data_IF_308059132277
#
_entry.id   IF_308059132277
#
_cell.length_a   1.000
_cell.length_b   1.000
_cell.length_c   1.000
_cell.angle_alpha   90.00
_cell.angle_beta   90.00
_cell.angle_gamma   90.00
#
_symmetry.space_group_name_H-M   'P 1'
#
loop_
_entity.id
_entity.type
_entity.pdbx_description
1 polymer ?
#
# COMPACT_ATOMS: atom_id res chain seq x y z
N UNK A 1 -44.52 5.45 28.06
CA UNK A 1 -44.43 5.92 26.83
C UNK A 1 -43.84 5.68 25.53
N UNK A 2 -44.28 4.28 25.05
CA UNK A 2 -43.63 3.71 23.87
C UNK A 2 -43.62 4.31 22.67
N UNK A 3 -42.21 4.41 22.03
CA UNK A 3 -42.57 4.88 20.54
C UNK A 3 -42.61 4.06 19.36
N UNK A 4 -43.21 4.34 18.22
CA UNK A 4 -43.76 3.57 17.59
C UNK A 4 -42.05 3.04 16.05
N UNK A 5 -42.01 1.46 16.22
CA UNK A 5 -41.51 1.71 14.96
C UNK A 5 -41.74 1.82 13.49
N UNK A 6 -41.12 2.27 12.26
CA UNK A 6 -41.41 3.08 11.21
C UNK A 6 -41.34 1.41 9.83
N UNK A 7 -42.58 2.17 9.47
CA UNK A 7 -42.99 0.82 8.60
C UNK A 7 -42.67 1.12 7.15
N UNK A 8 -41.50 -0.06 6.58
CA UNK A 8 -40.90 0.27 5.20
C UNK A 8 -42.08 -0.07 4.07
N UNK A 9 -42.14 0.55 3.56
CA UNK A 9 -43.50 0.51 2.61
C UNK A 9 -42.36 -0.04 0.97
N UNK A 10 -42.86 -1.16 0.59
CA UNK A 10 -42.15 -1.68 -0.52
C UNK A 10 -43.52 -1.42 -1.71
N UNK A 11 -42.98 -0.94 -2.91
CA UNK A 11 -44.11 -0.85 -3.97
C UNK A 11 -43.49 -1.80 -4.57
N UNK A 12 -44.30 -2.93 -5.23
CA UNK A 12 -43.86 -3.62 -6.37
C UNK A 12 -44.68 -2.84 -7.57
N UNK A 13 -43.97 -2.98 -8.78
CA UNK A 13 -44.76 -1.82 -9.96
C UNK A 13 -45.08 -3.65 -10.69
N UNK A 14 -46.32 -3.63 -11.35
CA UNK A 14 -47.21 -4.45 -12.26
C UNK A 14 -46.72 -3.72 -13.41
N UNK A 15 -46.40 -4.63 -14.33
CA UNK A 15 -46.05 -4.25 -15.52
C UNK A 15 -47.02 -5.68 -16.64
N UNK A 16 -48.23 -5.15 -17.16
CA UNK A 16 -49.34 -5.61 -17.61
C UNK A 16 -48.91 -5.72 -19.12
N UNK A 17 -49.11 -6.91 -19.43
CA UNK A 17 -48.82 -8.00 -21.25
C UNK A 17 -50.13 -8.06 -21.51
N UNK A 18 -51.23 -7.65 -22.64
CA UNK A 18 -52.53 -8.05 -22.89
C UNK A 18 -52.26 -9.19 -23.60
N UNK A 19 -52.68 -10.32 -24.20
CA UNK A 19 -52.98 -10.77 -25.48
C UNK A 19 -54.34 -12.33 -25.28
N UNK A 20 -55.08 -12.06 -25.73
CA UNK A 20 -56.00 -13.16 -26.22
C UNK A 20 -56.62 -14.60 -25.81
N UNK A 21 -57.79 -14.47 -25.84
CA UNK A 21 -58.42 -15.94 -25.28
C UNK A 21 -58.43 -17.09 -26.30
N UNK A 22 -58.60 -18.11 -25.35
CA UNK A 22 -59.37 -19.19 -26.01
C UNK A 22 -59.64 -20.23 -24.46
N UNK A 23 -60.96 -20.60 -24.69
CA UNK A 23 -61.46 -21.37 -23.64
C UNK A 23 -60.79 -22.73 -22.85
N UNK A 24 -60.83 -22.60 -21.40
CA UNK A 24 -60.70 -24.21 -21.06
C UNK A 24 -60.16 -24.23 -19.70
N UNK A 25 -61.48 -24.74 -18.75
CA UNK A 25 -61.55 -25.09 -17.50
C UNK A 25 -59.89 -24.21 -16.26
N UNK A 26 -60.74 -23.69 -15.71
CA UNK A 26 -60.12 -23.41 -14.10
C UNK A 26 -59.87 -24.53 -12.91
N UNK A 27 -58.77 -24.87 -12.93
CA UNK A 27 -57.97 -25.54 -11.42
C UNK A 27 -57.11 -24.52 -10.78
N UNK A 28 -57.82 -24.27 -9.93
CA UNK A 28 -57.28 -23.24 -8.42
C UNK A 28 -56.03 -24.12 -7.76
N UNK A 29 -55.00 -23.78 -8.40
CA UNK A 29 -53.57 -24.25 -7.98
C UNK A 29 -53.48 -22.85 -6.82
N UNK A 30 -53.32 -23.31 -5.85
CA UNK A 30 -52.59 -22.16 -4.78
C UNK A 30 -50.90 -22.86 -4.83
N UNK A 31 -50.31 -21.66 -5.47
CA UNK A 31 -48.64 -21.87 -5.43
C UNK A 31 -48.12 -20.87 -4.62
N UNK A 32 -47.71 -21.26 -3.42
CA UNK A 32 -47.13 -20.34 -2.46
C UNK A 32 -45.46 -20.61 -2.98
N UNK A 33 -45.03 -19.49 -3.84
CA UNK A 33 -43.83 -19.88 -4.07
C UNK A 33 -42.95 -18.42 -3.94
N UNK A 34 -43.36 -18.07 -2.57
CA UNK A 34 -41.64 -17.49 -2.89
C UNK A 34 -40.72 -18.08 -2.19
N UNK A 35 -39.95 -18.25 -3.28
CA UNK A 35 -38.48 -19.10 -3.27
C UNK A 35 -37.69 -18.00 -2.72
N UNK A 36 -37.09 -18.77 -1.57
CA UNK A 36 -35.56 -18.36 -1.34
C UNK A 36 -34.59 -17.98 -2.70
N UNK A 37 -34.17 -17.17 -2.69
CA UNK A 37 -32.97 -16.94 -3.87
C UNK A 37 -31.74 -17.05 -2.83
N UNK A 38 -31.64 -18.37 -2.69
CA UNK A 38 -29.96 -18.76 -2.42
C UNK A 38 -29.11 -17.95 -3.42
N UNK A 39 -28.58 -16.62 -2.87
CA UNK A 39 -27.39 -16.06 -3.30
C UNK A 39 -26.56 -17.62 -3.29
N UNK A 40 -26.33 -17.86 -4.34
CA UNK A 40 -25.17 -18.89 -4.69
C UNK A 40 -23.70 -17.88 -4.77
N UNK A 41 -23.34 -17.88 -3.80
CA UNK A 41 -22.18 -16.99 -4.37
C UNK A 41 -21.44 -17.96 -4.83
N UNK A 42 -20.74 -17.58 -6.38
CA UNK A 42 -20.02 -18.22 -7.22
C UNK A 42 -18.88 -18.08 -6.46
N UNK A 43 -17.92 -19.17 -6.77
CA UNK A 43 -16.64 -19.85 -5.77
C UNK A 43 -15.64 -18.97 -7.00
N UNK A 44 -15.40 -17.95 -6.03
CA UNK A 44 -14.06 -16.97 -6.86
C UNK A 44 -12.83 -17.65 -6.59
N UNK A 45 -12.95 -18.27 -8.27
CA UNK A 45 -11.53 -19.13 -8.60
C UNK A 45 -10.15 -18.18 -7.82
N UNK A 46 -9.14 -18.86 -7.62
CA UNK A 46 -7.76 -18.29 -7.64
C UNK A 46 -7.02 -18.20 -8.42
N UNK A 47 -6.25 -16.65 -8.29
CA UNK A 47 -6.26 -16.17 -10.26
C UNK A 47 -4.49 -15.92 -9.59
N UNK A 48 -3.88 -16.51 -11.52
CA UNK A 48 -2.10 -16.43 -11.32
C UNK A 48 -1.90 -14.85 -11.37
N UNK A 49 -0.98 -14.00 -10.66
CA UNK A 49 -0.14 -12.79 -10.63
C UNK A 49 1.07 -12.68 -10.95
N UNK A 50 1.49 -12.34 -12.00
CA UNK A 50 3.36 -12.48 -12.07
C UNK A 50 3.55 -11.07 -11.82
N UNK A 51 4.03 -11.05 -10.64
CA UNK A 51 4.78 -9.74 -10.24
C UNK A 51 6.68 -9.67 -9.96
N UNK A 52 6.97 -8.24 -10.03
CA UNK A 52 8.29 -8.12 -10.01
C UNK A 52 8.41 -6.79 -8.85
N UNK A 53 9.58 -7.21 -8.11
CA UNK A 53 9.64 -6.34 -7.04
C UNK A 53 11.12 -5.95 -8.09
N UNK A 54 11.83 -4.32 -7.85
CA UNK A 54 12.71 -3.50 -8.38
C UNK A 54 13.52 -3.31 -7.16
N UNK A 55 14.69 -4.35 -6.93
CA UNK A 55 15.51 -3.78 -5.56
C UNK A 55 16.75 -2.78 -6.07
N UNK A 56 16.62 -1.59 -5.52
CA UNK A 56 17.71 -0.28 -6.76
C UNK A 56 18.23 0.65 -5.65
N UNK A 57 19.62 0.61 -5.70
CA UNK A 57 20.34 1.85 -4.99
C UNK A 57 19.10 3.66 -5.81
N UNK A 58 18.93 4.23 -4.72
CA UNK A 58 18.24 5.64 -5.41
C UNK A 58 19.68 6.48 -5.08
N UNK A 59 20.00 7.62 -5.79
CA UNK A 59 20.77 9.15 -5.50
C UNK A 59 19.83 9.56 -4.74
N UNK A 60 20.13 10.17 -3.79
CA UNK A 60 19.72 11.29 -2.94
C UNK A 60 19.31 12.50 -3.78
N UNK A 61 17.87 13.02 -3.66
CA UNK A 61 18.12 14.60 -4.64
C UNK A 61 18.12 14.11 -6.19
N UNK A 62 18.54 13.29 -6.87
CA UNK A 62 18.32 12.72 -8.70
C UNK A 62 17.43 12.20 -8.91
N UNK A 63 15.86 12.73 -8.93
CA UNK A 63 14.99 12.31 -9.46
C UNK A 63 14.91 11.71 -10.83
N UNK A 64 15.66 12.59 -11.76
CA UNK A 64 15.66 12.30 -13.31
C UNK A 64 16.23 11.31 -13.50
N UNK A 65 17.83 11.24 -12.60
CA UNK A 65 18.41 9.53 -12.80
C UNK A 65 17.78 8.65 -12.29
N UNK A 66 17.31 8.85 -10.83
CA UNK A 66 16.40 7.49 -10.87
C UNK A 66 15.33 7.28 -11.25
N UNK A 67 14.50 8.24 -11.83
CA UNK A 67 13.32 7.36 -12.46
C UNK A 67 13.84 6.80 -13.82
N UNK A 68 14.61 7.49 -14.52
CA UNK A 68 16.15 6.43 -15.28
C UNK A 68 16.27 5.94 -15.73
N UNK A 69 16.81 5.33 -14.50
CA UNK A 69 17.12 3.97 -14.02
C UNK A 69 16.01 2.77 -13.50
N UNK A 70 14.67 3.50 -13.08
CA UNK A 70 13.75 2.84 -12.45
C UNK A 70 13.06 2.17 -13.87
N UNK A 71 13.39 2.91 -15.00
CA UNK A 71 12.76 2.44 -16.60
C UNK A 71 13.25 1.42 -16.94
N UNK A 72 14.50 1.77 -16.61
CA UNK A 72 15.27 -0.21 -17.03
C UNK A 72 15.12 -1.12 -16.54
N UNK A 73 14.94 -0.94 -15.41
CA UNK A 73 14.53 -2.52 -14.63
C UNK A 73 12.79 -2.31 -14.93
N UNK A 74 12.03 -1.32 -14.94
CA UNK A 74 10.39 -1.54 -15.34
C UNK A 74 10.55 -2.31 -16.47
N UNK A 75 11.11 -1.78 -17.90
CA UNK A 75 11.56 -2.65 -19.22
C UNK A 75 12.11 -4.24 -18.96
N UNK A 76 13.16 -4.39 -18.02
CA UNK A 76 13.40 -5.56 -17.77
C UNK A 76 12.78 -6.37 -17.34
N UNK A 77 11.74 -6.11 -16.41
CA UNK A 77 10.53 -6.70 -15.93
C UNK A 77 9.62 -7.50 -16.75
N UNK A 78 8.83 -5.92 -17.43
CA UNK A 78 7.93 -6.18 -18.65
C UNK A 78 8.63 -7.32 -19.47
N UNK A 79 9.64 -7.43 -20.04
CA UNK A 79 9.56 -8.30 -20.76
C UNK A 79 10.29 -9.25 -20.62
N UNK A 80 10.25 -10.30 -18.91
CA UNK A 80 9.91 -11.21 -18.76
C UNK A 80 8.63 -11.36 -18.17
N UNK A 81 7.06 -10.82 -18.78
CA UNK A 81 6.25 -11.04 -18.70
C UNK A 81 5.20 -10.60 -17.09
N UNK A 82 6.09 -9.60 -16.39
CA UNK A 82 5.79 -8.66 -15.19
C UNK A 82 4.50 -8.08 -15.46
N UNK A 83 3.52 -8.40 -14.81
CA UNK A 83 2.08 -7.78 -15.28
C UNK A 83 1.99 -6.41 -13.69
N UNK A 84 2.75 -6.30 -12.51
CA UNK A 84 2.84 -5.58 -11.75
C UNK A 84 3.88 -5.57 -11.39
N UNK A 85 4.73 -4.13 -11.42
CA UNK A 85 5.98 -3.69 -10.65
C UNK A 85 5.80 -2.87 -9.42
N UNK A 86 6.39 -3.97 -8.87
CA UNK A 86 6.59 -2.54 -7.48
C UNK A 86 8.26 -1.79 -7.10
N UNK A 87 8.33 -0.97 -6.94
CA UNK A 87 9.47 -0.08 -6.80
C UNK A 87 9.46 0.05 -4.82
N UNK A 88 10.89 0.62 -4.54
CA UNK A 88 10.86 0.85 -3.15
C UNK A 88 10.19 2.00 -2.49
N UNK A 89 10.02 2.35 -1.37
CA UNK A 89 9.20 3.68 -1.11
C UNK A 89 10.79 4.02 -1.02
N UNK A 90 9.95 5.84 -1.42
CA UNK A 90 11.00 7.15 -1.86
C UNK A 90 12.12 7.08 -2.95
N UNK A 91 11.84 5.86 -4.06
CA UNK A 91 12.61 5.36 -5.11
C UNK A 91 13.05 6.42 -6.11
N UNK A 92 12.28 7.37 -6.21
CA UNK A 92 12.63 8.79 -6.90
C UNK A 92 13.66 9.30 -6.58
N UNK A 93 12.85 9.91 -5.28
CA UNK A 93 13.96 11.14 -4.11
C UNK A 93 14.74 11.02 -3.61
N UNK A 94 15.05 9.48 -3.13
CA UNK A 94 16.40 8.87 -2.21
C UNK A 94 15.70 8.60 -0.70
N UNK A 95 16.11 8.06 0.24
CA UNK A 95 15.51 8.18 1.86
C UNK A 95 16.38 8.64 2.66
N UNK A 96 16.56 9.67 2.68
CA UNK A 96 17.40 10.40 3.72
C UNK A 96 16.78 11.46 5.02
N UNK A 97 17.14 11.49 5.53
CA UNK A 97 16.29 11.77 6.85
C UNK A 97 17.08 13.62 7.32
N UNK A 98 16.99 14.13 6.56
CA UNK A 98 17.54 15.73 6.35
C UNK A 98 16.41 16.63 6.26
N UNK A 99 16.72 17.47 6.73
CA UNK A 99 15.52 18.79 6.67
C UNK A 99 15.56 19.56 5.17
N UNK A 100 16.73 19.09 4.28
CA UNK A 100 16.79 19.28 2.89
C UNK A 100 16.17 18.16 2.37
N UNK A 101 15.38 16.68 3.00
CA UNK A 101 14.71 15.96 1.76
C UNK A 101 13.61 16.87 1.23
N UNK A 102 12.73 18.12 2.06
CA UNK A 102 11.69 18.85 1.27
C UNK A 102 12.18 19.48 0.33
N UNK A 103 13.63 19.54 -0.15
CA UNK A 103 13.72 20.35 -1.59
C UNK A 103 13.29 19.05 -3.04
N UNK A 104 13.48 17.73 -2.48
CA UNK A 104 13.25 16.74 -3.51
C UNK A 104 11.58 16.44 -3.30
N UNK A 105 11.14 17.00 -2.41
CA UNK A 105 9.17 17.02 -2.35
C UNK A 105 8.55 17.21 -3.75
N UNK A 106 7.73 16.27 -3.98
CA UNK A 106 7.29 16.65 -5.45
C UNK A 106 5.65 17.27 -5.08
N UNK A 107 5.02 18.08 -5.89
CA UNK A 107 3.03 18.03 -6.03
C UNK A 107 2.70 16.58 -6.15
N UNK A 108 1.42 16.70 -5.57
CA UNK A 108 0.23 15.33 -6.31
C UNK A 108 0.46 14.99 -7.62
N UNK A 109 1.07 15.89 -8.80
CA UNK A 109 0.75 14.97 -10.12
C UNK A 109 2.32 15.82 -10.54
N UNK A 110 3.19 15.21 -9.72
CA UNK A 110 4.70 15.52 -9.40
C UNK A 110 5.36 14.73 -11.04
N UNK A 111 6.77 14.88 -10.92
CA UNK A 111 7.72 14.21 -11.99
C UNK A 111 7.35 12.42 -11.72
N UNK A 112 7.45 12.06 -10.48
CA UNK A 112 7.11 10.73 -10.26
C UNK A 112 5.75 9.92 -10.37
N UNK A 113 4.95 10.70 -10.50
CA UNK A 113 3.49 10.17 -10.84
C UNK A 113 3.30 10.37 -12.31
N UNK A 114 4.04 11.64 -12.59
CA UNK A 114 3.79 11.51 -14.59
C UNK A 114 4.67 10.55 -15.38
N UNK A 115 5.57 9.91 -14.57
CA UNK A 115 6.45 8.97 -14.92
C UNK A 115 5.77 7.98 -14.66
N UNK A 116 5.03 7.38 -13.40
CA UNK A 116 4.56 6.23 -13.56
C UNK A 116 3.75 6.11 -14.57
N UNK A 117 2.35 6.89 -14.82
CA UNK A 117 1.76 6.73 -15.32
C UNK A 117 2.03 6.98 -17.09
N UNK A 118 3.09 7.62 -17.60
CA UNK A 118 3.77 7.79 -18.84
C UNK A 118 4.21 5.90 -19.15
N UNK A 119 4.80 5.29 -17.82
CA UNK A 119 6.30 4.21 -18.33
C UNK A 119 5.22 3.18 -17.76
N UNK A 120 3.83 2.82 -17.43
CA UNK A 120 3.00 2.35 -16.74
C UNK A 120 2.29 1.95 -18.29
N UNK A 121 1.53 3.03 -18.96
CA UNK A 121 0.88 3.02 -20.05
C UNK A 121 2.00 2.27 -21.49
N UNK A 122 3.18 2.61 -21.24
CA UNK A 122 4.09 2.45 -22.54
C UNK A 122 4.52 0.68 -22.63
N UNK A 123 4.12 0.58 -21.20
CA UNK A 123 4.88 -1.05 -20.82
C UNK A 123 3.76 -1.94 -20.92
N UNK A 124 2.10 -1.38 -20.86
CA UNK A 124 0.89 -2.16 -20.66
C UNK A 124 1.01 -2.71 -19.21
N UNK A 125 1.71 -2.31 -18.12
CA UNK A 125 1.85 -3.23 -17.20
C UNK A 125 1.31 -2.16 -16.14
N UNK A 126 1.13 -2.96 -14.92
CA UNK A 126 0.68 -2.45 -13.30
C UNK A 126 1.98 -1.44 -12.28
N UNK A 127 2.29 -0.39 -12.16
CA UNK A 127 3.30 0.13 -11.51
C UNK A 127 2.60 0.86 -10.12
N UNK A 128 3.81 0.57 -9.24
CA UNK A 128 3.59 1.33 -8.03
C UNK A 128 5.01 1.71 -7.34
N UNK A 129 4.91 2.84 -6.53
CA UNK A 129 6.21 3.54 -5.54
C UNK A 129 5.45 4.06 -4.98
N UNK A 130 6.55 4.59 -3.68
CA UNK A 130 6.01 5.77 -2.74
C UNK A 130 6.82 7.17 -3.27
N UNK A 131 6.67 8.16 -3.10
CA UNK A 131 7.53 9.96 -3.17
C UNK A 131 6.78 10.70 -2.04
N UNK A 132 7.95 11.61 -2.10
CA UNK A 132 7.47 12.49 -0.72
C UNK A 132 6.63 13.72 -1.41
N UNK A 133 5.01 13.43 -1.05
CA UNK A 133 4.23 14.38 -1.70
C UNK A 133 3.99 15.43 -0.88
N UNK A 134 4.51 16.89 -1.72
CA UNK A 134 3.38 18.26 -1.16
C UNK A 134 1.99 18.49 -1.55
N UNK A 135 1.51 18.51 -0.31
CA UNK A 135 -0.26 18.97 -0.86
C UNK A 135 -0.46 19.83 0.58
N UNK A 136 -0.95 21.06 -0.08
CA UNK A 136 -1.33 22.14 1.04
C UNK A 136 -0.06 22.45 1.57
N UNK A 137 -0.35 22.08 3.00
CA UNK A 137 0.85 23.09 4.17
C UNK A 137 1.34 22.30 4.58
N UNK A 138 1.61 20.62 3.95
CA UNK A 138 2.18 19.24 4.68
C UNK A 138 3.00 18.49 3.62
N UNK A 139 3.34 17.69 4.14
CA UNK A 139 4.36 16.49 3.40
C UNK A 139 4.10 15.48 3.84
N UNK A 140 3.95 14.39 2.66
CA UNK A 140 3.57 13.23 3.14
C UNK A 140 4.60 12.29 2.41
N UNK A 141 4.47 10.72 3.01
CA UNK A 141 5.09 9.73 2.06
C UNK A 141 3.97 9.03 1.33
N UNK A 142 3.98 9.50 0.19
CA UNK A 142 2.05 8.79 -0.56
C UNK A 142 2.63 7.85 -1.60
N UNK A 143 1.92 6.46 -1.54
CA UNK A 143 1.80 5.43 -2.44
C UNK A 143 1.05 5.86 -3.49
N UNK A 144 1.39 5.53 -5.01
CA UNK A 144 0.75 5.74 -6.09
C UNK A 144 1.11 4.26 -6.45
N UNK A 145 -0.64 3.97 -7.02
CA UNK A 145 -0.42 2.34 -7.90
C UNK A 145 -1.16 2.88 -8.91
N UNK A 146 -0.67 2.73 -10.76
CA UNK A 146 -0.74 3.02 -12.09
C UNK A 146 -1.14 2.51 -12.70
N UNK A 147 -2.15 2.24 -13.32
CA UNK A 147 -2.74 0.82 -14.68
C UNK A 147 -2.53 1.06 -15.75
N UNK A 148 -2.05 -0.22 -16.54
CA UNK A 148 -1.62 -0.55 -17.88
C UNK A 148 -2.29 0.53 -18.94
N UNK A 149 -2.73 1.30 -18.58
CA UNK A 149 -3.30 2.66 -19.19
C UNK A 149 -2.83 3.83 -18.89
N UNK A 150 -2.26 3.55 -18.42
CA UNK A 150 -0.92 5.18 -17.12
C UNK A 150 -2.61 6.00 -16.75
N UNK A 151 -3.13 5.79 -16.20
CA UNK A 151 -4.10 6.13 -15.17
C UNK A 151 -3.82 5.94 -13.53
N UNK A 152 -3.76 6.62 -12.71
CA UNK A 152 -3.82 6.81 -11.51
C UNK A 152 -5.06 5.60 -10.59
N UNK A 153 -4.59 4.52 -10.39
CA UNK A 153 -5.81 3.11 -9.79
C UNK A 153 -5.80 3.92 -8.65
N UNK A 154 -5.32 4.46 -7.47
CA UNK A 154 -5.18 4.86 -6.44
C UNK A 154 -4.20 5.28 -5.63
N UNK A 155 -4.27 6.09 -4.72
CA UNK A 155 -2.63 6.21 -3.91
C UNK A 155 -3.20 5.80 -1.97
N UNK A 156 -1.95 5.33 -1.62
CA UNK A 156 -1.87 5.60 -0.16
C UNK A 156 -1.05 6.55 0.50
N UNK A 157 -1.58 7.15 1.58
CA UNK A 157 -0.37 7.92 2.54
C UNK A 157 -0.17 7.39 3.39
N UNK A 158 1.07 7.76 3.86
CA UNK A 158 1.79 6.33 5.53
C UNK A 158 1.04 7.15 6.26
N UNK A 159 0.17 6.26 7.18
CA UNK A 159 -0.41 6.60 8.24
C UNK A 159 0.38 6.72 9.98
N UNK A 160 1.35 6.31 10.05
CA UNK A 160 2.71 6.21 10.90
C UNK A 160 4.29 6.72 9.96
N UNK A 161 4.92 7.82 10.19
CA UNK A 161 5.91 7.87 10.05
C UNK A 161 6.67 7.44 11.49
N UNK A 162 7.50 6.58 11.00
CA UNK A 162 8.20 5.72 11.87
C UNK A 162 9.39 6.74 12.55
N UNK A 163 8.99 7.10 13.94
CA UNK A 163 10.62 7.28 14.85
C UNK A 163 10.49 8.79 14.10
N UNK A 164 11.74 9.08 13.46
CA UNK A 164 12.46 10.20 13.12
C UNK A 164 11.88 10.48 11.77
N UNK A 165 11.31 10.18 10.89
CA UNK A 165 10.60 10.47 9.58
C UNK A 165 9.21 11.59 10.12
N UNK A 166 8.84 11.63 11.38
CA UNK A 166 8.08 12.46 12.08
C UNK A 166 8.40 13.78 11.74
N UNK A 167 9.48 13.85 11.81
CA UNK A 167 10.05 15.26 11.56
C UNK A 167 10.26 15.70 10.52
N UNK A 168 9.75 15.22 9.44
CA UNK A 168 9.54 14.89 7.78
C UNK A 168 8.24 15.22 6.56
N UNK A 169 7.81 14.39 7.61
CA UNK A 169 6.46 14.39 7.02
C UNK A 169 5.27 13.91 8.01
N UNK A 170 4.19 13.92 7.69
CA UNK A 170 3.29 13.92 8.89
C UNK A 170 2.27 12.80 8.81
N UNK A 171 1.23 12.12 9.28
CA UNK A 171 0.51 11.01 8.54
C UNK A 171 -1.31 11.32 8.77
N UNK A 172 -1.11 10.80 7.35
CA UNK A 172 -2.76 10.44 7.09
C UNK A 172 -3.65 9.22 7.67
N UNK A 173 -4.71 9.57 7.99
CA UNK A 173 -5.71 7.90 7.99
C UNK A 173 -6.16 8.29 7.05
N UNK A 174 -6.22 7.10 6.19
CA UNK A 174 -7.25 6.96 5.63
C UNK A 174 -7.13 5.53 4.88
N UNK A 175 -7.17 4.61 4.15
CA UNK A 175 -7.86 3.46 3.48
C UNK A 175 -6.19 2.77 2.96
N UNK A 176 -6.25 1.46 3.82
CA UNK A 176 -4.69 1.28 2.85
C UNK A 176 -4.78 0.18 1.45
N UNK A 177 -6.46 0.12 1.22
CA UNK A 177 -6.43 -1.00 0.19
C UNK A 177 -6.88 0.16 -1.51
N UNK A 178 -6.90 -0.08 -2.33
CA UNK A 178 -6.74 0.08 -3.40
C UNK A 178 -7.95 -0.52 -4.34
N UNK A 179 -8.84 -0.74 -4.69
CA UNK A 179 -9.96 -1.80 -5.48
C UNK A 179 -9.32 -1.17 -6.99
N UNK A 180 -8.94 -2.36 -7.51
CA UNK A 180 -8.43 -2.68 -8.89
C UNK A 180 -9.13 -3.23 -9.42
N UNK A 181 -8.83 -3.87 -10.99
CA UNK A 181 -9.42 -4.65 -12.20
C UNK A 181 -8.61 -6.00 -11.75
N UNK A 182 -7.44 -6.38 -11.20
CA UNK A 182 -6.29 -7.30 -10.96
C UNK A 182 -6.51 -7.89 -9.07
N UNK A 183 -7.64 -7.24 -8.27
CA UNK A 183 -8.42 -7.02 -7.12
C UNK A 183 -8.04 -6.19 -5.88
N UNK A 184 -8.04 -6.02 -5.14
CA UNK A 184 -7.99 -5.14 -3.85
C UNK A 184 -6.68 -5.31 -3.56
N UNK A 185 -5.89 -3.82 -3.47
CA UNK A 185 -4.90 -4.07 -3.60
C UNK A 185 -4.33 -3.51 -2.09
N UNK A 186 -3.72 -4.05 -0.98
CA UNK A 186 -3.37 -3.49 0.22
C UNK A 186 -2.13 -3.27 0.15
N UNK A 187 -1.70 -1.98 1.12
CA UNK A 187 -0.81 -0.95 0.57
C UNK A 187 -0.13 -0.81 2.39
N UNK A 188 1.37 -1.36 2.77
CA UNK A 188 1.35 -0.73 3.58
C UNK A 188 2.74 -0.21 3.68
N UNK A 189 3.31 1.28 3.98
CA UNK A 189 4.47 1.70 3.78
C UNK A 189 5.50 1.44 4.85
N UNK A 190 6.34 0.90 4.55
CA UNK A 190 7.62 0.58 5.21
C UNK A 190 7.13 0.19 6.85
N UNK A 191 7.20 0.88 7.94
CA UNK A 191 7.23 0.14 9.43
C UNK A 191 5.63 0.61 9.08
N UNK A 192 5.02 1.16 9.09
CA UNK A 192 3.52 0.41 8.96
C UNK A 192 3.06 -1.03 9.14
N UNK A 193 3.96 -1.85 8.39
CA UNK A 193 3.79 -3.23 8.23
C UNK A 193 4.10 -4.09 9.44
N UNK A 194 4.50 -3.47 10.17
CA UNK A 194 5.21 -4.21 11.67
C UNK A 194 4.00 -3.79 12.77
N UNK A 195 3.14 -3.02 12.29
CA UNK A 195 1.55 -2.65 12.74
C UNK A 195 0.22 -3.22 12.58
N UNK A 196 0.14 -4.09 13.78
CA UNK A 196 -1.06 -5.43 13.89
C UNK A 196 -2.59 -4.34 13.17
N UNK A 197 -2.74 -3.15 13.82
CA UNK A 197 -4.23 -2.65 13.20
C UNK A 197 -3.96 -2.28 11.92
N UNK A 198 -2.70 -1.82 11.00
CA UNK A 198 -2.30 -1.72 9.64
C UNK A 198 -2.91 -3.17 8.94
N UNK A 199 -2.43 -4.15 9.18
CA UNK A 199 -2.85 -5.34 8.74
C UNK A 199 -4.13 -5.85 9.02
N UNK A 200 -4.78 -5.79 10.10
CA UNK A 200 -6.14 -5.40 10.42
C UNK A 200 -7.01 -4.75 9.80
N UNK A 201 -7.06 -3.48 9.53
CA UNK A 201 -7.43 -2.54 8.50
C UNK A 201 -7.10 -3.23 7.27
N UNK A 202 -6.10 -4.03 6.62
CA UNK A 202 -6.10 -4.69 4.88
C UNK A 202 -6.86 -5.88 5.06
N UNK A 203 -7.23 -6.58 6.30
CA UNK A 203 -7.91 -7.54 6.22
C UNK A 203 -9.49 -7.38 6.52
N UNK A 204 -9.83 -5.99 6.71
CA UNK A 204 -11.70 -5.72 7.22
C UNK A 204 -12.05 -5.44 5.58
N UNK A 205 -10.73 -5.10 4.57
CA UNK A 205 -10.99 -4.58 3.68
C UNK A 205 -10.83 -5.37 2.08
N UNK A 206 -10.78 -6.42 2.96
CA UNK A 206 -10.60 -7.49 2.02
C UNK A 206 -9.28 -8.01 1.08
N UNK A 207 -8.09 -7.23 1.67
CA UNK A 207 -7.28 -6.72 0.37
C UNK A 207 -6.91 -8.65 -0.12
N UNK A 208 -6.82 -8.27 -1.23
CA UNK A 208 -6.60 -9.69 -1.95
C UNK A 208 -4.95 -9.88 -2.54
N UNK A 209 -4.02 -8.93 -2.47
CA UNK A 209 -2.61 -8.64 -2.61
C UNK A 209 -1.98 -7.39 -1.83
N UNK A 210 -1.13 -8.11 -0.77
CA UNK A 210 -0.24 -6.58 -0.31
C UNK A 210 1.17 -6.42 -0.77
N UNK A 211 1.13 -5.20 -0.49
CA UNK A 211 2.05 -4.25 -1.75
C UNK A 211 2.93 -4.24 -0.38
N UNK A 212 4.35 -4.20 0.11
CA UNK A 212 5.10 -3.49 0.98
C UNK A 212 6.51 -2.29 0.72
N UNK A 213 6.47 -1.46 0.05
CA UNK A 213 7.39 -0.83 -0.18
C UNK A 213 7.78 -0.07 0.83
N UNK A 214 9.30 -0.74 0.93
CA UNK A 214 10.08 0.06 1.92
C UNK A 214 11.78 0.07 1.47
N UNK A 215 12.14 1.65 2.25
CA UNK A 215 13.12 1.87 2.82
C UNK A 215 13.85 1.85 4.02
N UNK A 216 13.85 0.35 4.47
CA UNK A 216 14.29 0.31 5.94
C UNK A 216 15.95 0.45 5.87
N UNK A 217 16.66 0.96 6.36
CA UNK A 217 18.19 0.62 6.36
C UNK A 217 18.62 -0.20 7.53
N UNK A 218 20.03 -0.82 7.29
CA UNK A 218 19.96 -1.32 8.38
C UNK A 218 20.86 -0.25 9.32
N UNK A 219 20.01 -0.42 10.80
CA UNK A 219 20.37 0.81 11.57
C UNK A 219 21.43 0.08 12.42
N UNK A 220 22.15 -0.87 12.53
CA UNK A 220 22.78 -1.95 13.04
C UNK A 220 24.18 -2.61 12.76
N UNK A 221 24.49 -2.35 11.70
CA UNK A 221 26.11 -2.19 11.68
C UNK A 221 27.06 -2.58 12.26
N UNK A 222 26.84 -1.86 13.57
CA UNK A 222 27.76 -2.15 14.47
C UNK A 222 27.27 -3.26 15.60
N UNK A 223 27.03 -4.14 14.86
CA UNK A 223 26.87 -5.66 16.18
C UNK A 223 25.64 -5.90 16.48
N UNK A 224 24.37 -5.89 16.31
CA UNK A 224 23.33 -6.78 17.26
C UNK A 224 22.34 -7.08 16.93
N UNK A 225 21.90 -5.99 15.76
CA UNK A 225 20.11 -6.68 16.07
C UNK A 225 19.81 -6.06 14.43
N UNK A 226 20.11 -6.90 13.72
CA UNK A 226 19.15 -7.29 12.41
C UNK A 226 17.77 -6.62 12.57
N UNK A 227 17.36 -5.66 11.51
CA UNK A 227 16.33 -5.94 11.30
C UNK A 227 15.99 -7.12 10.56
N UNK A 228 14.87 -8.04 11.17
CA UNK A 228 14.58 -9.19 10.22
C UNK A 228 14.20 -9.20 8.70
N UNK A 229 15.13 -10.11 7.89
CA UNK A 229 14.93 -9.77 6.40
C UNK A 229 13.78 -9.61 6.31
N UNK A 230 12.92 -9.10 4.73
CA UNK A 230 12.02 -8.29 4.63
C UNK A 230 11.35 -9.39 4.10
N UNK A 231 12.10 -10.83 4.17
CA UNK A 231 11.23 -12.05 3.86
C UNK A 231 10.34 -12.92 5.00
N UNK A 232 11.12 -12.27 6.35
CA UNK A 232 10.07 -12.89 7.58
C UNK A 232 8.78 -11.80 7.56
N UNK A 233 8.51 -10.89 7.02
CA UNK A 233 7.80 -9.83 7.27
C UNK A 233 6.58 -10.78 6.21
N UNK A 234 7.12 -10.86 4.93
CA UNK A 234 6.71 -10.35 3.77
C UNK A 234 5.86 -12.12 4.00
N UNK A 235 6.94 -12.90 4.85
CA UNK A 235 6.58 -14.68 5.21
C UNK A 235 5.36 -14.83 6.11
N UNK A 236 5.41 -13.63 7.17
CA UNK A 236 4.31 -13.59 7.93
C UNK A 236 2.73 -13.16 8.17
N UNK A 237 2.88 -12.27 6.84
CA UNK A 237 1.48 -11.66 5.99
C UNK A 237 1.06 -12.99 5.40
N UNK A 238 1.60 -13.55 4.27
CA UNK A 238 1.51 -15.09 3.45
C UNK A 238 1.16 -16.00 4.56
N UNK A 239 1.93 -16.41 5.54
CA UNK A 239 1.20 -17.77 6.25
C UNK A 239 0.19 -17.26 7.43
N UNK A 240 0.02 -15.88 7.87
CA UNK A 240 -1.47 -15.36 8.98
C UNK A 240 -2.43 -14.72 8.08
N UNK A 241 -2.09 -14.53 7.14
CA UNK A 241 -3.61 -13.49 6.27
C UNK A 241 -4.02 -14.77 5.28
N UNK A 242 -3.32 -15.79 5.03
CA UNK A 242 -3.62 -16.10 3.82
C UNK A 242 -3.48 -15.13 2.06
N UNK A 243 -2.96 -14.28 2.67
CA UNK A 243 -2.88 -13.21 1.65
C UNK A 243 -1.06 -12.58 0.59
N UNK A 244 -0.91 -12.89 -0.69
CA UNK A 244 0.37 -12.88 -1.09
C UNK A 244 1.02 -11.47 -0.50
N UNK A 245 2.59 -11.75 -0.18
CA UNK A 245 2.51 -10.13 0.52
C UNK A 245 3.51 -10.49 0.00
N UNK A 246 4.32 -8.60 -0.94
CA UNK A 246 5.23 -8.47 -2.08
C UNK A 246 6.50 -7.63 -1.06
N UNK A 247 7.31 -7.56 -0.69
CA UNK A 247 7.95 -6.87 -0.03
C UNK A 247 8.91 -6.48 -1.39
N UNK A 248 9.41 -4.67 -0.74
CA UNK A 248 10.71 -4.53 -1.80
C UNK A 248 11.44 -3.56 -1.02
N UNK A 249 12.34 -3.57 -1.23
CA UNK A 249 13.52 -2.72 -0.13
C UNK A 249 14.41 -1.85 -0.85
N UNK A 250 15.05 -1.02 -0.42
CA UNK A 250 16.41 -0.25 -1.21
C UNK A 250 17.19 -1.10 -1.19
N UNK A 251 18.78 -0.86 -1.53
CA UNK A 251 19.88 -1.29 -1.82
C UNK A 251 21.02 -0.21 -1.64
N UNK A 252 22.25 -0.43 -0.96
CA UNK A 252 23.21 0.55 -1.19
C UNK A 252 23.00 1.03 -0.37
N UNK A 253 23.72 2.69 -0.39
CA UNK A 253 24.35 3.59 0.33
C UNK A 253 23.38 4.99 -0.17
N UNK A 254 22.90 5.51 1.20
CA UNK A 254 22.29 6.90 1.00
C UNK A 254 23.57 7.83 0.65
N UNK A 255 24.18 8.50 -0.16
CA UNK A 255 24.75 9.55 -0.51
C UNK A 255 25.26 10.60 0.31
N UNK A 256 24.25 11.36 0.99
CA UNK A 256 24.50 11.95 1.85
C UNK A 256 23.78 11.39 3.54
N UNK A 257 24.95 10.96 4.17
CA UNK A 257 24.55 10.38 5.52
C UNK A 257 23.66 11.35 6.34
N UNK A 258 23.25 11.68 6.94
CA UNK A 258 22.63 12.37 8.40
C UNK A 258 23.63 12.99 8.96
N UNK A 259 23.64 14.17 9.57
CA UNK A 259 24.90 14.42 10.36
C UNK A 259 24.92 14.03 11.28
N UNK A 260 24.12 13.20 12.32
CA UNK A 260 23.71 12.36 13.38
C UNK A 260 24.20 10.68 13.16
N UNK A 261 24.97 10.41 12.01
CA UNK A 261 25.99 8.94 11.83
C UNK A 261 24.56 7.44 11.73
N UNK A 262 23.63 8.14 11.28
CA UNK A 262 22.75 7.14 10.64
C UNK A 262 22.91 6.64 8.98
N UNK A 263 24.56 6.21 8.70
CA UNK A 263 24.85 5.73 7.66
C UNK A 263 23.55 4.80 6.90
N UNK A 264 22.56 5.42 6.53
CA UNK A 264 21.56 4.79 5.39
C UNK A 264 22.44 3.67 4.37
N UNK A 265 22.70 2.43 5.54
CA UNK A 265 22.73 1.54 4.08
C UNK A 265 21.86 0.71 4.41
N UNK A 266 20.95 0.55 2.91
CA UNK A 266 19.84 -0.75 2.72
C UNK A 266 20.15 -1.75 2.17
N UNK A 267 20.22 -2.78 2.75
CA UNK A 267 20.88 -4.17 2.89
C UNK A 267 19.81 -5.12 1.69
N UNK A 268 18.78 -4.26 1.08
CA UNK A 268 17.90 -4.86 0.13
C UNK A 268 16.89 -6.13 0.90
N UNK A 269 16.98 -7.49 0.19
CA UNK A 269 16.62 -8.60 0.93
C UNK A 269 14.68 -8.69 0.46
N UNK A 270 14.69 -8.05 -0.69
CA UNK A 270 13.36 -7.96 -1.28
C UNK A 270 12.91 -9.56 -1.28
N UNK A 271 11.27 -9.56 -1.13
CA UNK A 271 10.71 -11.04 -1.24
C UNK A 271 9.50 -10.80 -1.77
N UNK A 272 9.43 -11.96 -2.31
CA UNK A 272 7.75 -12.20 -2.68
C UNK A 272 7.09 -13.55 -2.02
N UNK A 273 6.06 -13.17 -1.37
CA UNK A 273 5.53 -14.40 -0.84
C UNK A 273 4.22 -14.66 -1.24
N UNK A 274 3.63 -16.00 -1.22
CA UNK A 274 2.64 -16.61 -1.74
C UNK A 274 1.39 -16.54 -0.70
N UNK A 275 0.05 -16.42 -1.26
CA UNK A 275 -0.85 -16.81 -0.41
C UNK A 275 -0.89 -18.60 0.62
N UNK A 276 0.04 -19.09 0.24
CA UNK A 276 0.16 -20.50 1.22
C UNK A 276 1.43 -20.23 2.12
N UNK A 277 1.83 -18.91 2.21
CA UNK A 277 3.14 -18.76 2.96
C UNK A 277 4.43 -19.15 2.34
N UNK A 278 4.66 -19.66 1.29
CA UNK A 278 6.07 -20.29 0.49
C UNK A 278 6.64 -18.74 -0.17
N UNK A 279 7.87 -18.93 -0.05
CA UNK A 279 8.69 -17.35 -0.43
C UNK A 279 8.81 -18.44 -1.86
N UNK A 280 8.19 -17.97 -2.82
CA UNK A 280 8.22 -17.43 -4.41
C UNK A 280 9.63 -16.98 -4.79
N UNK A 281 10.06 -15.72 -3.96
CA UNK A 281 11.07 -15.27 -4.53
C UNK A 281 12.11 -14.40 -3.40
N UNK A 282 13.23 -14.52 -2.88
CA UNK A 282 14.03 -13.83 -2.31
C UNK A 282 15.05 -13.27 -2.70
N UNK A 283 16.03 -12.26 -2.75
CA UNK A 283 16.55 -11.19 -2.90
C UNK A 283 17.77 -10.89 -2.04
N UNK A 284 19.20 -11.13 -2.58
CA UNK A 284 20.39 -11.07 -1.63
C UNK A 284 20.43 -9.27 -1.23
N UNK A 285 21.34 -9.19 -1.30
CA UNK A 285 22.19 -7.70 -1.33
C UNK A 285 22.65 -6.73 -2.36
N UNK A 286 21.92 -7.27 -3.56
CA UNK A 286 22.79 -6.50 -4.71
C UNK A 286 21.34 -5.79 -5.16
N UNK A 287 21.84 -5.01 -6.30
CA UNK A 287 20.31 -4.76 -7.46
C UNK A 287 20.06 -5.14 -7.97
N UNK A 288 18.53 -5.51 -8.32
CA UNK A 288 17.96 -6.49 -9.27
C UNK A 288 17.00 -6.72 -9.31
N UNK A 289 16.13 -7.41 -10.44
CA UNK A 289 14.72 -7.62 -10.15
C UNK A 289 14.26 -9.11 -9.82
N UNK A 290 13.73 -9.06 -8.87
CA UNK A 290 13.06 -10.39 -8.23
C UNK A 290 11.89 -10.47 -8.51
N UNK A 291 11.64 -11.57 -9.62
CA UNK A 291 10.23 -12.04 -10.47
C UNK A 291 9.40 -13.37 -9.68
N UNK A 292 8.23 -13.65 -9.26
CA UNK A 292 7.75 -14.76 -9.24
C UNK A 292 5.97 -14.35 -9.29
N UNK A 293 5.26 -15.97 -9.47
CA UNK A 293 4.02 -15.75 -10.05
C UNK A 293 3.19 -15.90 -8.59
N UNK A 294 2.30 -15.46 -7.85
CA UNK A 294 1.24 -15.61 -6.79
C UNK A 294 -0.02 -16.02 -6.90
N UNK A 295 -0.70 -16.44 -6.41
CA UNK A 295 -2.00 -16.90 -6.64
C UNK A 295 -2.42 -15.74 -5.48
N UNK A 296 -3.62 -15.16 -5.86
CA UNK A 296 -4.68 -14.45 -5.34
C UNK A 296 -5.96 -15.14 -5.17
N UNK A 297 -6.04 -15.82 -3.94
CA UNK A 297 -6.99 -17.21 -3.34
C UNK A 297 -7.97 -16.66 -2.24
N UNK A 298 -8.53 -16.33 -2.76
CA UNK A 298 -10.26 -15.82 -2.02
C UNK A 298 -10.39 -16.96 -0.64
N UNK A 299 -10.15 -18.30 -0.81
CA UNK A 299 -10.13 -19.46 0.17
C UNK A 299 -9.54 -19.21 0.83
N UNK A 300 -8.15 -18.98 0.81
CA UNK A 300 -7.36 -19.08 1.48
C UNK A 300 -6.91 -17.50 2.58
N UNK A 301 -7.71 -16.60 2.29
CA UNK A 301 -7.19 -15.38 3.09
C UNK A 301 -8.23 -15.55 4.51
N UNK A 302 -7.94 -15.01 5.72
CA UNK A 302 -8.39 -14.70 6.72
C UNK A 302 -9.40 -14.02 6.95
N UNK A 303 -10.26 -14.50 7.61
CA UNK A 303 -11.80 -13.55 8.30
C UNK A 303 -11.49 -13.09 9.12
N UNK A 304 -10.62 -13.08 10.21
CA UNK A 304 -10.16 -12.58 11.30
C UNK A 304 -10.41 -10.96 11.16
N UNK A 305 -10.88 -10.05 11.83
CA UNK A 305 -10.56 -8.81 12.10
C UNK A 305 -9.47 -8.06 12.76
N UNK A 306 -9.12 -9.28 13.38
CA UNK A 306 -8.23 -8.83 14.60
C UNK A 306 -7.12 -10.00 14.13
N UNK A 307 -6.39 -9.52 13.55
CA UNK A 307 -5.23 -10.89 12.81
C UNK A 307 -3.88 -10.68 13.96
N UNK A 308 -3.66 -9.75 14.70
CA UNK A 308 -3.06 -9.98 15.60
C UNK A 308 -3.05 -8.97 16.91
N UNK A 309 -2.51 -9.29 18.38
CA UNK A 309 -3.06 -8.96 19.46
C UNK A 309 -1.66 -7.53 19.94
N UNK A 310 -2.21 -6.64 20.63
CA UNK A 310 -0.71 -5.46 20.75
C UNK A 310 -0.31 -4.38 19.73
N UNK A 311 0.32 -3.62 20.09
CA UNK A 311 0.97 -2.73 19.33
C UNK A 311 1.77 -3.14 17.76
N UNK A 312 2.35 -3.88 17.74
CA UNK A 312 3.12 -4.93 16.67
C UNK A 312 3.07 -5.51 16.38
N UNK A 313 3.33 -6.55 15.47
CA UNK A 313 3.39 -8.39 14.64
C UNK A 313 4.71 -8.41 15.76
N UNK A 314 4.19 -9.02 16.89
CA UNK A 314 5.40 -9.38 18.35
C UNK A 314 6.64 -10.18 17.80
N UNK A 315 7.10 -11.16 16.57
CA UNK A 315 8.02 -11.68 15.96
C UNK A 315 8.89 -10.35 15.64
N UNK A 316 8.33 -9.33 14.74
CA UNK A 316 8.76 -7.91 14.30
C UNK A 316 9.48 -6.72 15.09
N UNK A 317 8.31 -6.67 15.94
CA UNK A 317 9.18 -5.64 16.63
C UNK A 317 10.52 -5.64 17.80
N UNK A 318 11.48 -4.82 17.66
CA UNK A 318 12.76 -4.54 18.43
C UNK A 318 12.60 -3.60 19.80
N UNK A 319 12.76 -4.15 20.48
CA UNK A 319 13.15 -4.04 21.73
C UNK A 319 11.63 -4.06 23.16
N UNK A 320 10.45 -4.85 22.45
CA UNK A 320 9.68 -4.40 23.37
C UNK A 320 8.22 -3.67 23.79
N UNK A 321 7.62 -3.86 25.14
CA UNK A 321 6.83 -3.08 25.28
C UNK A 321 7.69 -1.53 25.91
N UNK A 322 9.12 -1.45 26.05
CA UNK A 322 9.74 -0.47 27.08
C UNK A 322 10.18 0.09 25.40
N UNK A 323 10.84 -0.88 24.67
CA UNK A 323 11.01 0.46 23.20
C UNK A 323 9.78 0.96 22.85
N UNK A 324 8.90 0.40 23.23
CA UNK A 324 8.02 0.84 22.21
C UNK A 324 7.07 2.50 22.89
N UNK A 325 7.27 2.34 23.98
CA UNK A 325 6.69 4.21 24.46
C UNK A 325 7.97 5.28 24.74
N UNK A 326 9.14 4.53 24.65
CA UNK A 326 10.58 5.23 23.78
C UNK A 326 10.08 5.95 22.46
N UNK A 327 9.88 5.29 21.39
CA UNK A 327 9.53 5.23 20.08
C UNK A 327 8.49 5.97 19.73
N UNK A 328 7.31 5.88 20.95
CA UNK A 328 5.59 6.46 20.81
C UNK A 328 6.33 8.22 21.14
N UNK A 329 7.26 8.71 22.54
CA UNK A 329 7.63 9.81 22.94
C UNK A 329 8.52 10.41 22.06
N UNK A 330 9.49 9.19 21.12
CA UNK A 330 9.87 10.85 19.99
C UNK A 330 9.45 11.06 18.74
N UNK A 331 8.79 10.03 18.51
CA UNK A 331 7.26 10.55 17.44
C UNK A 331 7.09 11.55 17.97
N UNK A 332 6.38 11.40 19.15
CA UNK A 332 5.57 13.06 19.30
C UNK A 332 5.94 13.69 19.56
N UNK A 333 7.57 14.12 19.72
CA UNK A 333 8.44 14.83 19.81
C UNK A 333 8.27 15.69 18.49
N UNK A 334 8.61 14.43 17.94
CA UNK A 334 9.13 14.84 15.97
C UNK A 334 7.87 15.59 15.48
N UNK A 335 6.76 15.09 15.98
CA UNK A 335 5.70 15.68 15.32
C UNK A 335 5.26 16.90 15.50
N UNK A 336 5.28 17.13 16.82
CA UNK A 336 5.55 18.85 17.50
C UNK A 336 6.96 19.97 16.55
N UNK A 337 7.50 18.91 16.78
CA UNK A 337 8.66 19.73 15.77
C UNK A 337 8.13 20.31 14.16
N UNK A 338 7.65 18.98 13.75
CA UNK A 338 7.18 19.22 12.39
C UNK A 338 6.07 19.89 12.44
N UNK A 339 4.77 20.21 12.90
CA UNK A 339 4.02 21.08 13.11
C UNK A 339 4.54 22.61 13.40
N UNK A 340 5.27 22.84 14.14
CA UNK A 340 6.08 24.23 14.88
C UNK A 340 7.13 24.28 14.14
N UNK A 341 7.29 24.07 12.78
CA UNK A 341 8.74 24.29 12.01
C UNK A 341 7.77 25.05 10.43
N UNK A 342 8.19 26.51 10.44
CA UNK A 342 8.05 27.24 10.05
C UNK A 342 8.40 27.28 8.29
N UNK A 343 9.57 27.01 8.10
CA UNK A 343 10.15 26.49 6.63
C UNK A 343 9.24 25.18 6.16
N UNK A 344 9.08 24.27 7.23
CA UNK A 344 8.57 23.54 6.40
C UNK A 344 6.97 24.15 5.49
N UNK A 345 6.15 24.55 6.45
CA UNK A 345 4.68 24.83 5.73
C UNK A 345 5.11 25.86 4.54
N UNK A 346 6.04 26.78 4.63
CA UNK A 346 6.20 27.78 3.78
C UNK A 346 7.23 26.70 2.37
N UNK A 347 7.81 25.88 2.26
CA UNK A 347 7.85 24.88 1.26
C UNK A 347 6.91 24.47 0.55
N UNK A 348 5.98 23.62 1.57
CA UNK A 348 4.82 22.62 1.53
C UNK A 348 4.08 23.70 0.29
N UNK A 349 3.30 24.75 0.77
CA UNK A 349 2.65 25.95 -0.42
C UNK A 349 3.20 26.10 -1.31
N UNK A 350 4.80 26.23 -1.57
CA UNK A 350 5.59 26.43 -2.74
C UNK A 350 5.47 25.99 -3.47
N UNK A 351 5.56 24.45 -3.41
CA UNK A 351 5.40 23.03 -3.92
C UNK A 351 4.43 22.82 -4.57
N UNK A 352 3.54 22.75 -3.32
CA UNK A 352 2.04 22.36 -4.01
C UNK A 352 1.50 23.08 -4.54
N UNK A 353 1.99 24.44 -5.25
CA UNK A 353 1.07 25.58 -6.13
C UNK A 353 -0.27 26.40 -5.71
N UNK A 354 0.17 26.51 -3.92
CA UNK A 354 -0.52 27.38 -3.36
C UNK A 354 -1.85 27.17 -3.26
N UNK A 355 -2.72 26.29 -3.72
CA UNK A 355 -3.46 25.71 -3.26
C UNK A 355 -3.62 24.57 -2.27
N UNK A 356 -4.22 25.42 -1.25
CA UNK A 356 -4.69 24.54 -0.35
C UNK A 356 -6.37 24.25 -0.57
N UNK A 357 -6.22 23.09 -1.35
CA UNK A 357 -7.72 22.11 -1.25
C UNK A 357 -8.13 22.33 0.33
N UNK A 358 -9.45 22.48 0.69
CA UNK A 358 -10.16 22.23 2.01
C UNK A 358 -11.11 20.68 0.77
N UNK A 359 -10.07 19.76 1.57
CA UNK A 359 -10.81 18.40 0.72
C UNK A 359 -11.92 18.48 2.27
N UNK A 360 -13.09 18.86 1.61
CA UNK A 360 -14.47 18.13 1.84
C UNK A 360 -14.50 16.65 3.10
N UNK A 361 -14.48 16.68 4.31
CA UNK A 361 -14.55 15.78 5.02
C UNK A 361 -15.83 15.25 4.51
N UNK A 362 -16.46 14.10 3.72
CA UNK A 362 -17.45 13.27 3.42
C UNK A 362 -17.55 12.13 5.07
N UNK A 363 -18.55 13.07 5.69
CA UNK A 363 -18.65 12.19 6.92
C UNK A 363 -19.27 10.90 6.42
#
# INVERSE_FOLDING_TARGET
MKRPSPIVLRACLLIGATGAFAEGRLVRTHSNACGDQQSYAVPQVARSLRIAVVQMQSVDHDIDGNLKRATAFAEKAAAQGARLVLFPEFMATGSYLSFDTWDSAEPSKGKTVAWLKSTSKRLGIWMGTSFLEADGADFYDTFVLTTPQGQEAGRVRKQIPAGPEAYFFRGEVGSHVINTAIGKIGVGICAENYYCFIASQMVEQSADLILMPHASPDMFQSGGLHSPPGTHLALWYGKNLGIPAVMVNKVGRSYKPPPNEIKGFFPGLSAIVDSDGSVRQSMDDKEGIGIADVSLDPGRKTSKSEVCTGIGIAALTVGGSAGAAEVAKAEAEARKSYENNPVRKAKALAISGGQGGTRTSNK
#
